data_IF_771630294829
#
_entry.id   IF_771630294829
#
_cell.length_a   1.000
_cell.length_b   1.000
_cell.length_c   1.000
_cell.angle_alpha   90.00
_cell.angle_beta   90.00
_cell.angle_gamma   90.00
#
_symmetry.space_group_name_H-M   'P 1'
#
loop_
_entity.id
_entity.type
_entity.pdbx_description
1 polymer ?
#
# COMPACT_ATOMS: atom_id res chain seq x y z
N UNK A 1 13.77 8.77 -17.10
CA UNK A 1 13.71 9.57 -15.65
C UNK A 1 12.72 8.37 -14.99
N UNK A 2 13.89 7.98 -13.57
CA UNK A 2 13.10 6.62 -12.62
C UNK A 2 12.07 7.77 -11.80
N UNK A 3 11.50 6.54 -11.28
CA UNK A 3 10.74 7.32 -10.00
C UNK A 3 11.57 7.24 -8.68
N UNK A 4 11.39 8.75 -8.61
CA UNK A 4 11.96 9.12 -7.25
C UNK A 4 11.30 9.61 -5.95
N UNK A 5 11.69 9.56 -4.81
CA UNK A 5 10.81 10.17 -3.82
C UNK A 5 11.49 10.53 -2.61
N UNK A 6 11.65 12.40 -2.29
CA UNK A 6 12.91 12.92 -1.57
C UNK A 6 11.66 13.02 -0.71
N UNK A 7 12.47 12.87 0.80
CA UNK A 7 11.54 13.86 1.78
C UNK A 7 11.96 15.14 2.22
N UNK A 8 12.41 15.48 1.97
CA UNK A 8 12.86 17.10 1.39
C UNK A 8 11.49 17.84 0.81
N UNK A 9 11.89 17.21 -0.46
CA UNK A 9 10.56 17.77 -1.55
C UNK A 9 8.95 17.33 -0.99
N UNK A 10 9.26 16.33 -0.34
CA UNK A 10 7.63 16.18 0.19
C UNK A 10 7.20 17.22 0.91
N UNK A 11 8.10 17.80 1.90
CA UNK A 11 7.47 18.43 2.63
C UNK A 11 7.45 19.46 2.20
N UNK A 12 8.34 20.06 1.46
CA UNK A 12 8.35 21.62 1.03
C UNK A 12 6.92 21.43 0.03
N UNK A 13 6.60 20.35 -0.82
CA UNK A 13 5.19 19.93 -1.34
C UNK A 13 3.92 20.20 -0.79
N UNK A 14 4.04 19.52 0.36
CA UNK A 14 2.97 19.53 1.58
C UNK A 14 2.95 20.88 2.00
N UNK A 15 4.05 21.81 2.67
CA UNK A 15 3.69 23.35 2.89
C UNK A 15 3.23 23.87 1.90
N UNK A 16 3.69 23.87 0.47
CA UNK A 16 3.35 24.95 0.04
C UNK A 16 1.53 24.84 -0.73
N UNK A 17 1.05 23.37 -0.78
CA UNK A 17 0.30 23.02 -1.05
C UNK A 17 -0.74 23.17 0.49
N UNK A 18 -0.58 23.29 1.45
CA UNK A 18 -1.61 23.80 2.68
C UNK A 18 -1.75 25.44 2.49
N UNK A 19 -0.16 26.11 2.32
CA UNK A 19 -0.59 27.58 2.12
C UNK A 19 -1.46 27.87 0.66
N UNK A 20 -1.36 27.46 -0.17
CA UNK A 20 -2.34 27.27 -1.73
C UNK A 20 -3.80 27.44 -1.25
N UNK A 21 -4.20 26.15 -0.25
CA UNK A 21 -4.99 25.68 -0.54
C UNK A 21 -6.00 26.67 0.49
N UNK A 22 -5.77 27.11 1.46
CA UNK A 22 -6.10 27.88 2.44
C UNK A 22 -6.30 29.47 2.21
N UNK A 23 -5.34 29.60 0.86
CA UNK A 23 -5.42 31.16 -0.04
C UNK A 23 -6.33 30.73 -1.31
N UNK A 24 -6.37 29.56 -1.44
CA UNK A 24 -7.93 29.63 -2.45
C UNK A 24 -9.34 29.42 -1.64
N UNK A 25 -9.52 28.75 -0.12
CA UNK A 25 -10.66 29.08 0.26
C UNK A 25 -11.05 30.17 0.84
N UNK A 26 -10.08 31.25 1.15
CA UNK A 26 -10.19 32.92 1.52
C UNK A 26 -10.70 33.27 0.24
N UNK A 27 -10.44 32.66 -1.01
CA UNK A 27 -10.64 33.58 -1.93
C UNK A 27 -12.50 33.19 -2.33
N UNK A 28 -12.82 32.25 -2.47
CA UNK A 28 -13.23 31.00 -3.00
C UNK A 28 -14.75 31.19 -2.03
N UNK A 29 -14.45 31.62 -0.75
CA UNK A 29 -15.53 31.84 0.34
C UNK A 29 -16.07 33.47 -0.03
N UNK A 30 -14.55 34.40 -0.21
CA UNK A 30 -15.52 35.86 -0.35
C UNK A 30 -16.19 36.01 -1.79
N UNK A 31 -15.68 35.17 -2.58
CA UNK A 31 -16.52 35.21 -3.88
C UNK A 31 -17.89 34.57 -3.76
N UNK A 32 -18.06 33.88 -2.98
CA UNK A 32 -19.05 33.03 -2.90
C UNK A 32 -19.99 34.35 -2.20
N UNK A 33 -19.52 34.91 -1.05
CA UNK A 33 -20.35 35.44 0.09
C UNK A 33 -20.57 36.93 -0.73
N UNK A 34 -19.46 37.80 -1.98
CA UNK A 34 -20.17 38.22 -2.69
C UNK A 34 -21.46 38.15 -4.09
N UNK A 35 -20.78 37.28 -4.31
CA UNK A 35 -22.05 36.56 -4.89
C UNK A 35 -23.60 37.15 -4.29
N UNK A 36 -23.60 36.38 -3.18
CA UNK A 36 -24.84 36.03 -2.18
C UNK A 36 -25.26 37.02 -1.50
N UNK A 37 -24.37 38.51 -1.69
CA UNK A 37 -24.64 39.62 -1.49
C UNK A 37 -25.41 40.13 -2.49
N UNK A 38 -24.84 40.12 -3.57
CA UNK A 38 -25.02 40.63 -5.31
C UNK A 38 -26.72 40.32 -4.96
N UNK A 39 -27.21 39.10 -4.79
CA UNK A 39 -28.01 38.31 -5.01
C UNK A 39 -29.26 38.86 -4.07
N UNK A 40 -28.71 38.67 -2.90
CA UNK A 40 -29.90 38.89 -1.99
C UNK A 40 -30.23 40.88 -2.35
N UNK A 41 -29.18 41.74 -3.07
CA UNK A 41 -29.24 43.08 -3.42
C UNK A 41 -30.52 43.26 -4.40
N UNK A 42 -30.18 42.28 -5.14
CA UNK A 42 -31.40 41.84 -6.37
C UNK A 42 -32.66 41.67 -6.06
N UNK A 43 -32.83 40.76 -4.91
CA UNK A 43 -33.99 40.42 -4.55
C UNK A 43 -34.84 41.42 -3.65
N UNK A 44 -33.97 42.00 -2.75
CA UNK A 44 -34.44 42.92 -2.27
C UNK A 44 -34.78 44.26 -2.67
N UNK A 45 -34.68 44.46 -4.51
CA UNK A 45 -35.29 45.69 -5.03
C UNK A 45 -34.19 46.76 -4.83
N UNK A 46 -33.08 46.34 -4.01
CA UNK A 46 -31.65 48.08 -4.09
C UNK A 46 -31.36 48.38 -5.39
N UNK A 47 -30.81 46.64 -5.94
CA UNK A 47 -30.55 46.77 -7.21
C UNK A 47 -31.41 46.74 -8.13
N UNK A 48 -31.64 48.00 -9.21
CA UNK A 48 -32.71 47.71 -10.12
C UNK A 48 -32.27 48.01 -11.37
N UNK A 49 -33.17 47.61 -12.76
CA UNK A 49 -32.43 47.93 -13.77
C UNK A 49 -32.11 46.84 -14.82
N UNK A 50 -32.53 47.50 -16.03
CA UNK A 50 -32.12 46.31 -17.51
C UNK A 50 -30.75 45.80 -17.01
N UNK A 51 -29.61 46.40 -16.93
CA UNK A 51 -28.27 45.59 -16.37
C UNK A 51 -28.13 45.19 -15.40
N UNK A 52 -28.56 44.82 -14.01
CA UNK A 52 -29.13 44.30 -13.22
C UNK A 52 -29.67 42.88 -13.13
N UNK A 53 -30.54 43.38 -13.98
CA UNK A 53 -31.66 41.66 -14.53
C UNK A 53 -30.45 40.98 -15.39
N UNK A 54 -29.69 41.60 -16.18
CA UNK A 54 -29.39 40.55 -16.83
C UNK A 54 -28.30 40.69 -16.13
N UNK A 55 -27.56 40.56 -15.72
CA UNK A 55 -26.76 40.22 -14.72
C UNK A 55 -26.81 39.19 -13.65
N UNK A 56 -28.21 39.33 -13.31
CA UNK A 56 -28.56 38.12 -12.43
C UNK A 56 -28.49 37.28 -13.00
N UNK A 57 -28.43 37.51 -14.39
CA UNK A 57 -28.64 35.65 -14.99
C UNK A 57 -27.18 35.09 -15.07
N UNK A 58 -26.34 36.09 -15.86
CA UNK A 58 -24.83 35.29 -15.50
C UNK A 58 -24.64 35.04 -14.65
N UNK A 59 -24.60 35.82 -13.25
CA UNK A 59 -24.45 35.10 -11.93
C UNK A 59 -25.27 34.08 -11.56
N UNK A 60 -26.51 33.81 -11.30
CA UNK A 60 -27.49 32.80 -10.89
C UNK A 60 -26.66 31.31 -11.97
N UNK A 61 -26.70 31.46 -13.21
CA UNK A 61 -26.43 30.52 -14.07
C UNK A 61 -25.30 29.99 -14.60
N UNK A 62 -24.01 31.00 -14.17
CA UNK A 62 -22.89 30.69 -14.95
C UNK A 62 -21.77 30.87 -13.24
N UNK A 63 -21.30 31.75 -13.07
CA UNK A 63 -21.04 32.29 -11.95
C UNK A 63 -20.91 31.41 -10.52
N UNK A 64 -21.85 31.65 -10.20
CA UNK A 64 -21.88 30.68 -8.78
C UNK A 64 -22.24 29.55 -8.95
N UNK A 65 -22.35 28.92 -9.89
CA UNK A 65 -22.31 27.30 -9.90
C UNK A 65 -21.01 26.86 -10.24
N UNK A 66 -20.32 27.53 -11.05
CA UNK A 66 -18.52 27.54 -11.12
C UNK A 66 -17.70 27.49 -9.71
N UNK A 67 -18.18 28.83 -9.11
CA UNK A 67 -17.71 28.84 -7.71
C UNK A 67 -17.70 27.86 -6.77
N UNK A 68 -19.29 27.60 -6.61
CA UNK A 68 -19.27 26.05 -6.14
C UNK A 68 -18.68 24.62 -6.66
N UNK A 69 -18.45 24.60 -7.74
CA UNK A 69 -17.61 23.41 -8.22
C UNK A 69 -16.03 23.27 -7.93
N UNK A 70 -15.98 24.99 -7.72
CA UNK A 70 -14.31 25.18 -7.55
C UNK A 70 -14.19 24.71 -6.19
N UNK A 71 -15.10 24.95 -5.17
CA UNK A 71 -14.94 24.55 -3.68
C UNK A 71 -15.28 23.71 -3.54
N UNK A 72 -16.16 22.82 -4.22
CA UNK A 72 -15.82 21.14 -3.79
C UNK A 72 -14.58 21.01 -4.71
N UNK A 73 -13.89 21.12 -5.61
CA UNK A 73 -12.85 20.85 -5.97
C UNK A 73 -11.50 21.37 -5.16
N UNK A 74 -11.35 21.77 -4.17
CA UNK A 74 -9.95 22.86 -3.40
C UNK A 74 -10.92 21.83 -2.38
N UNK A 75 -12.10 21.51 -1.88
CA UNK A 75 -12.24 20.61 -0.67
C UNK A 75 -11.37 19.28 -1.21
N UNK A 76 -11.92 18.68 -1.88
CA UNK A 76 -10.92 17.56 -3.02
C UNK A 76 -9.35 17.47 -3.29
N UNK A 77 -9.03 18.56 -3.11
CA UNK A 77 -7.55 18.90 -3.00
C UNK A 77 -7.27 18.56 -1.73
N UNK A 78 -8.11 19.32 -0.55
CA UNK A 78 -7.38 18.86 0.72
C UNK A 78 -7.85 17.86 0.71
N UNK A 79 -8.72 16.85 1.02
CA UNK A 79 -8.51 15.60 1.03
C UNK A 79 -7.36 14.84 1.09
N UNK A 80 -7.12 14.73 -1.03
CA UNK A 80 -5.77 14.81 -1.63
C UNK A 80 -4.57 14.59 -0.95
N UNK A 81 -4.46 15.59 -0.23
CA UNK A 81 -3.14 16.45 0.53
C UNK A 81 -2.91 15.61 1.74
N UNK A 82 -4.12 15.55 2.21
CA UNK A 82 -4.38 14.89 3.52
C UNK A 82 -3.67 13.14 3.32
N UNK A 83 -4.57 12.59 2.53
CA UNK A 83 -4.24 11.19 1.86
C UNK A 83 -2.60 11.26 1.65
N UNK A 84 -2.00 12.16 0.70
CA UNK A 84 -0.59 12.69 0.81
C UNK A 84 -0.10 12.83 2.27
N UNK A 85 -0.02 13.64 2.67
CA UNK A 85 0.35 13.71 4.26
C UNK A 85 0.18 12.07 5.06
N UNK A 86 -0.50 11.28 5.24
CA UNK A 86 -0.42 10.04 5.20
C UNK A 86 0.49 9.70 5.10
N UNK A 87 0.18 9.28 3.49
CA UNK A 87 1.23 8.31 2.47
C UNK A 87 2.91 9.02 2.64
N UNK A 88 3.45 10.20 2.65
CA UNK A 88 4.84 10.99 3.21
C UNK A 88 5.22 9.97 4.69
N UNK A 89 4.42 10.09 5.61
CA UNK A 89 4.56 10.13 6.73
C UNK A 89 5.08 8.82 7.65
N UNK A 90 4.49 7.58 6.30
CA UNK A 90 5.46 6.54 6.31
C UNK A 90 6.88 6.27 5.63
N UNK A 91 6.68 6.95 4.55
CA UNK A 91 8.18 6.46 3.72
C UNK A 91 9.40 7.60 3.75
N UNK A 92 8.65 8.67 4.79
CA UNK A 92 9.90 10.02 4.63
C UNK A 92 11.17 9.05 5.69
N UNK A 93 11.05 8.35 6.61
CA UNK A 93 11.99 7.50 7.45
C UNK A 93 13.04 7.48 6.90
N UNK A 94 12.98 7.51 5.24
CA UNK A 94 13.89 6.84 4.60
C UNK A 94 14.61 7.74 3.46
N UNK A 95 14.23 8.80 3.76
CA UNK A 95 14.93 9.95 3.13
C UNK A 95 14.78 10.36 1.85
N UNK A 96 15.83 10.23 0.76
CA UNK A 96 15.97 9.44 -0.90
C UNK A 96 15.37 8.29 -1.47
N UNK A 97 14.67 8.06 -1.94
CA UNK A 97 14.59 6.55 -2.79
C UNK A 97 14.94 7.15 -4.25
N UNK A 98 15.54 5.98 -4.71
CA UNK A 98 15.54 5.77 -6.61
C UNK A 98 15.46 4.68 -6.41
N UNK A 99 13.88 4.41 -7.33
CA UNK A 99 13.84 3.18 -8.00
C UNK A 99 14.68 2.33 -8.93
N UNK A 100 15.60 2.87 -9.62
CA UNK A 100 15.95 2.59 -10.28
C UNK A 100 17.46 1.73 -9.42
N UNK A 101 17.86 2.75 -9.11
CA UNK A 101 19.08 2.40 -7.84
C UNK A 101 18.73 1.63 -6.67
N UNK A 102 18.06 1.68 -5.84
CA UNK A 102 17.18 0.01 -5.59
C UNK A 102 17.67 -0.57 -5.74
N UNK A 103 16.47 -1.15 -7.35
CA UNK A 103 16.71 -2.47 -8.05
C UNK A 103 17.96 -3.02 -8.30
N UNK A 104 18.85 -1.92 -8.41
CA UNK A 104 20.10 -2.53 -9.15
C UNK A 104 21.01 -2.74 -8.16
N UNK A 105 20.71 -2.16 -6.60
CA UNK A 105 21.23 -2.40 -5.92
C UNK A 105 20.74 -3.76 -4.94
N UNK A 106 19.31 -4.20 -5.52
CA UNK A 106 18.94 -5.87 -4.91
C UNK A 106 19.49 -6.57 -6.05
N UNK A 107 19.64 -6.22 -6.94
CA UNK A 107 19.90 -7.09 -7.85
C UNK A 107 21.15 -7.49 -7.77
N UNK A 108 22.27 -6.59 -7.39
CA UNK A 108 23.74 -7.27 -7.19
C UNK A 108 23.91 -7.85 -5.51
N UNK A 109 22.68 -7.79 -4.88
CA UNK A 109 23.28 -8.41 -3.51
C UNK A 109 22.74 -9.61 -4.19
N UNK A 110 21.45 -10.01 -4.49
CA UNK A 110 20.95 -11.20 -4.63
C UNK A 110 22.06 -12.11 -5.30
N UNK A 111 22.59 -11.66 -6.40
CA UNK A 111 23.80 -12.00 -7.46
C UNK A 111 25.68 -12.29 -6.27
N UNK A 112 25.17 -11.58 -5.09
CA UNK A 112 26.70 -11.64 -4.45
C UNK A 112 26.15 -12.98 -3.38
N UNK A 113 24.55 -13.08 -3.18
CA UNK A 113 23.86 -14.41 -2.01
C UNK A 113 24.50 -15.50 -2.80
N UNK A 114 23.75 -15.84 -4.28
CA UNK A 114 24.23 -16.78 -5.16
C UNK A 114 25.69 -17.63 -5.51
N UNK A 115 27.00 -15.94 -5.09
CA UNK A 115 28.07 -16.30 -5.61
C UNK A 115 28.70 -17.48 -4.30
N UNK A 116 28.60 -16.85 -3.24
CA UNK A 116 28.56 -17.22 -1.43
C UNK A 116 27.71 -18.58 -1.20
N UNK A 117 26.68 -18.88 -1.94
CA UNK A 117 26.01 -19.88 -1.56
C UNK A 117 27.20 -21.16 -2.13
N UNK A 118 27.12 -20.24 -3.77
CA UNK A 118 27.80 -22.04 -4.26
C UNK A 118 29.32 -22.16 -3.61
N UNK A 119 30.11 -21.01 -3.05
CA UNK A 119 31.35 -21.52 -2.21
C UNK A 119 30.98 -22.05 -0.93
N UNK A 120 30.11 -21.92 -0.48
CA UNK A 120 29.33 -22.64 0.41
C UNK A 120 29.49 -24.44 0.13
N UNK A 121 28.16 -24.39 -0.96
CA UNK A 121 28.41 -25.80 -1.77
C UNK A 121 29.77 -26.23 -1.87
N UNK A 122 30.34 -25.69 -2.41
CA UNK A 122 31.60 -26.35 -2.66
C UNK A 122 32.62 -26.56 -1.62
N UNK A 123 32.40 -25.70 -0.36
CA UNK A 123 33.24 -25.74 0.90
C UNK A 123 32.81 -27.23 1.47
N UNK A 124 31.64 -27.06 1.48
CA UNK A 124 30.73 -28.74 2.22
C UNK A 124 30.98 -29.75 1.26
N UNK A 125 31.27 -29.43 -0.17
CA UNK A 125 31.74 -30.89 -1.06
C UNK A 125 32.78 -31.58 -0.63
N UNK A 126 33.48 -30.34 -0.99
CA UNK A 126 34.83 -30.51 -0.32
C UNK A 126 34.97 -31.47 1.05
N UNK A 127 34.98 -31.17 1.78
CA UNK A 127 34.62 -31.03 3.84
C UNK A 127 34.25 -32.96 3.42
N UNK A 128 33.06 -33.06 2.54
CA UNK A 128 32.49 -34.60 2.43
C UNK A 128 33.69 -35.70 1.45
N UNK A 129 34.09 -35.17 0.81
CA UNK A 129 35.49 -35.49 0.12
C UNK A 129 36.71 -35.88 0.89
N UNK A 130 36.68 -34.70 1.85
CA UNK A 130 38.17 -34.87 2.72
C UNK A 130 37.98 -35.67 3.85
N UNK A 131 37.01 -35.74 4.38
CA UNK A 131 36.08 -36.42 5.98
C UNK A 131 36.07 -37.98 5.76
N UNK A 132 36.27 -38.49 4.36
CA UNK A 132 36.24 -39.91 4.26
C UNK A 132 38.02 -40.15 3.69
N UNK A 133 38.76 -39.60 3.88
CA UNK A 133 39.89 -39.67 3.97
C UNK A 133 41.33 -39.25 5.04
N UNK A 134 41.06 -38.68 5.85
CA UNK A 134 41.65 -38.51 7.05
C UNK A 134 42.48 -37.36 7.19
N UNK A 135 42.27 -36.73 8.32
CA UNK A 135 43.01 -35.50 8.93
C UNK A 135 44.11 -34.50 8.68
N UNK A 136 43.73 -33.25 8.70
CA UNK A 136 44.53 -32.18 7.90
C UNK A 136 44.09 -31.02 8.36
N UNK A 137 44.34 -29.55 8.87
CA UNK A 137 44.17 -28.24 8.94
C UNK A 137 42.45 -27.98 8.77
N UNK A 138 41.59 -28.04 9.73
CA UNK A 138 40.61 -27.98 10.22
C UNK A 138 40.54 -26.23 10.44
N UNK A 139 41.40 -25.77 11.06
CA UNK A 139 40.93 -24.15 12.16
C UNK A 139 41.02 -23.18 10.99
N UNK A 140 41.80 -22.80 9.98
CA UNK A 140 41.12 -22.32 8.70
C UNK A 140 39.73 -22.24 7.90
N UNK A 141 39.26 -23.75 7.54
CA UNK A 141 38.18 -23.87 6.67
C UNK A 141 36.95 -24.06 7.21
N UNK A 142 36.72 -24.55 8.48
CA UNK A 142 35.53 -23.93 9.30
C UNK A 142 35.15 -22.13 10.29
N UNK A 143 36.91 -21.76 9.62
CA UNK A 143 36.51 -20.01 10.00
C UNK A 143 36.18 -19.49 8.91
N UNK A 144 36.74 -19.92 7.60
CA UNK A 144 35.94 -18.92 6.19
C UNK A 144 34.55 -19.62 6.25
N UNK A 145 34.07 -20.78 6.05
CA UNK A 145 32.87 -21.34 5.95
C UNK A 145 31.82 -20.16 7.04
N UNK A 146 32.37 -20.11 8.21
CA UNK A 146 31.97 -19.67 9.60
C UNK A 146 31.34 -18.03 8.64
N UNK A 147 32.29 -17.27 8.15
CA UNK A 147 32.40 -15.74 8.01
C UNK A 147 31.55 -15.82 7.06
N UNK A 148 31.47 -17.13 5.75
CA UNK A 148 30.86 -16.99 4.12
C UNK A 148 29.07 -16.90 4.63
N UNK A 149 28.94 -17.87 5.70
CA UNK A 149 27.41 -17.57 6.02
C UNK A 149 27.04 -16.57 6.90
N UNK A 150 28.23 -15.91 7.69
CA UNK A 150 27.58 -14.30 8.14
C UNK A 150 27.43 -13.43 7.40
N UNK A 151 28.62 -13.61 6.33
CA UNK A 151 28.51 -12.29 5.23
C UNK A 151 27.03 -12.72 4.29
N UNK A 152 26.60 -14.27 3.79
CA UNK A 152 25.38 -14.56 3.29
C UNK A 152 24.25 -13.89 4.60
N UNK A 153 24.31 -14.18 5.76
CA UNK A 153 22.87 -13.55 6.58
C UNK A 153 23.16 -11.84 6.62
N UNK A 154 23.96 -11.38 6.46
CA UNK A 154 24.38 -9.73 6.32
C UNK A 154 23.68 -9.46 4.55
N UNK A 155 24.20 -10.40 3.67
CA UNK A 155 23.77 -9.73 2.16
C UNK A 155 22.17 -10.01 2.70
N UNK A 156 21.49 -11.07 2.74
CA UNK A 156 20.00 -11.37 3.15
C UNK A 156 19.43 -10.19 4.10
N UNK A 157 19.61 -9.78 5.06
CA UNK A 157 19.22 -8.93 5.45
C UNK A 157 19.31 -7.37 5.11
N UNK A 158 20.49 -7.37 4.15
CA UNK A 158 20.40 -5.90 3.11
C UNK A 158 19.95 -6.18 1.97
N UNK A 159 19.24 -7.11 1.34
CA UNK A 159 18.42 -7.35 0.07
C UNK A 159 16.90 -7.05 0.90
N UNK A 160 16.76 -7.67 2.34
CA UNK A 160 15.52 -7.18 3.01
C UNK A 160 14.98 -6.00 3.04
N UNK A 161 16.21 -5.03 3.66
CA UNK A 161 16.37 -3.82 3.69
C UNK A 161 15.99 -2.69 2.46
N UNK A 162 16.59 -3.32 1.04
CA UNK A 162 16.05 -2.66 0.03
C UNK A 162 14.74 -2.86 -0.59
N UNK A 163 14.28 -4.31 -0.38
CA UNK A 163 13.04 -4.84 -0.99
C UNK A 163 11.99 -4.02 0.22
N UNK A 164 12.30 -3.25 1.47
CA UNK A 164 11.14 -2.81 2.00
C UNK A 164 11.25 -1.65 1.53
N UNK A 165 12.60 -1.03 1.33
CA UNK A 165 12.43 0.60 0.52
C UNK A 165 11.84 0.76 -0.73
N UNK A 166 11.84 -0.31 -1.85
CA UNK A 166 11.19 -0.64 -2.88
C UNK A 166 10.21 -0.66 -2.73
N UNK A 167 9.27 -1.42 -1.36
CA UNK A 167 7.97 -1.49 -1.14
C UNK A 167 7.08 -0.53 -0.76
N UNK A 168 7.78 0.46 0.06
CA UNK A 168 7.62 1.59 0.84
C UNK A 168 7.24 2.58 -0.18
N UNK A 169 8.11 2.84 -1.22
CA UNK A 169 8.29 3.89 -2.64
C UNK A 169 6.56 3.03 -2.90
N UNK A 170 6.71 2.39 -4.33
CA UNK A 170 5.18 1.43 -4.48
C UNK A 170 4.06 1.69 -3.89
N UNK A 171 4.28 1.37 -2.60
CA UNK A 171 3.20 2.02 -1.72
C UNK A 171 2.72 2.95 -2.01
N UNK A 172 3.68 4.28 -1.45
CA UNK A 172 3.45 5.89 -1.42
C UNK A 172 2.85 6.59 -3.17
N UNK A 173 3.54 5.57 -4.39
CA UNK A 173 3.11 6.24 -5.33
C UNK A 173 2.02 5.32 -5.58
N UNK A 174 0.74 4.55 -5.23
CA UNK A 174 0.20 4.25 -5.60
C UNK A 174 -0.96 4.59 -4.59
N UNK A 175 -0.87 5.37 -3.52
CA UNK A 175 -1.75 6.24 -2.77
C UNK A 175 -1.83 7.37 -3.05
N UNK A 176 -0.72 8.01 -3.80
CA UNK A 176 -0.84 9.34 -3.92
C UNK A 176 -0.76 9.40 -5.91
N UNK A 177 -0.73 8.57 -6.30
CA UNK A 177 -1.24 8.56 -8.05
C UNK A 177 -2.63 9.50 -8.48
N UNK A 178 -3.74 9.35 -8.06
CA UNK A 178 -4.64 10.06 -8.32
C UNK A 178 -5.23 11.12 -7.65
N UNK A 179 -4.26 11.31 -6.45
CA UNK A 179 -4.47 12.58 -5.85
C UNK A 179 -4.63 14.02 -7.03
N UNK A 180 -5.47 14.89 -6.50
CA UNK A 180 -5.36 15.78 -7.39
C UNK A 180 -6.15 15.67 -8.93
N UNK A 181 -6.44 14.89 -9.37
CA UNK A 181 -6.24 14.40 -10.64
C UNK A 181 -7.45 15.18 -11.43
N UNK A 182 -8.94 14.86 -10.95
CA UNK A 182 -9.99 15.57 -10.97
C UNK A 182 -9.84 17.08 -10.58
N UNK A 183 -9.20 17.31 -9.38
CA UNK A 183 -9.31 18.98 -9.11
C UNK A 183 -8.81 19.52 -9.54
N UNK A 184 -8.11 19.09 -10.50
CA UNK A 184 -6.98 20.04 -11.55
C UNK A 184 -7.80 20.31 -13.24
N UNK A 185 -8.30 19.17 -13.52
CA UNK A 185 -9.25 19.82 -14.57
C UNK A 185 -10.48 20.80 -14.28
N UNK A 186 -11.25 20.76 -12.78
CA UNK A 186 -12.09 21.36 -12.31
C UNK A 186 -10.92 23.23 -12.35
N UNK A 187 -10.16 23.28 -11.43
CA UNK A 187 -9.30 24.16 -11.49
C UNK A 187 -8.79 24.92 -12.96
N UNK A 188 -8.52 24.12 -14.04
CA UNK A 188 -8.10 24.27 -15.15
C UNK A 188 -9.83 24.96 -16.11
N UNK A 189 -10.57 24.47 -16.00
CA UNK A 189 -11.60 24.92 -16.51
C UNK A 189 -12.24 26.27 -15.90
N UNK A 190 -12.14 26.55 -14.39
CA UNK A 190 -12.71 27.84 -13.81
C UNK A 190 -11.49 28.45 -14.34
N UNK A 191 -10.27 28.55 -14.86
CA UNK A 191 -9.23 29.56 -14.94
C UNK A 191 -9.76 29.89 -16.46
N UNK A 192 -10.02 28.72 -17.49
CA UNK A 192 -10.35 29.13 -18.80
C UNK A 192 -11.99 30.01 -18.61
N UNK A 193 -12.59 29.16 -17.31
CA UNK A 193 -13.54 30.16 -17.74
C UNK A 193 -14.25 31.77 -16.87
N UNK A 194 -12.95 32.08 -16.27
CA UNK A 194 -12.59 33.38 -15.59
C UNK A 194 -11.82 34.28 -16.70
N UNK A 195 -11.11 33.61 -17.75
CA UNK A 195 -10.15 33.83 -19.26
C UNK A 195 -11.74 34.52 -20.05
N UNK A 196 -12.17 33.75 -20.00
CA UNK A 196 -13.81 33.69 -20.77
C UNK A 196 -15.02 35.13 -20.64
N UNK A 197 -14.79 34.86 -19.34
CA UNK A 197 -15.98 35.76 -18.51
C UNK A 197 -15.07 37.23 -18.58
N UNK A 198 -13.92 37.21 -18.26
CA UNK A 198 -13.67 39.05 -18.61
C UNK A 198 -13.55 39.70 -19.68
N UNK A 199 -13.75 38.61 -20.69
CA UNK A 199 -13.98 39.35 -22.20
C UNK A 199 -15.62 39.28 -22.53
N UNK A 200 -16.62 39.05 -21.50
CA UNK A 200 -17.94 39.95 -21.16
C UNK A 200 -18.03 41.30 -21.71
N UNK A 201 -19.05 41.85 -22.49
CA UNK A 201 -18.75 43.35 -22.87
C UNK A 201 -20.54 43.26 -22.26
N UNK A 202 -20.91 44.27 -21.40
CA UNK A 202 -22.03 45.06 -21.26
C UNK A 202 -22.56 46.36 -22.04
N UNK A 203 -23.62 45.90 -22.52
CA UNK A 203 -24.37 46.87 -23.08
C UNK A 203 -24.70 48.06 -22.63
N UNK A 204 -25.24 49.48 -23.05
CA UNK A 204 -25.78 50.53 -21.96
C UNK A 204 -27.01 50.16 -21.89
N UNK A 205 -27.58 49.50 -22.77
CA UNK A 205 -28.98 49.14 -22.46
C UNK A 205 -29.25 47.75 -21.37
N UNK A 206 -28.03 47.18 -20.73
CA UNK A 206 -28.34 46.31 -19.61
C UNK A 206 -27.78 45.27 -20.19
N UNK A 207 -27.63 44.98 -21.62
CA UNK A 207 -27.84 43.38 -22.39
C UNK A 207 -25.97 42.71 -21.98
N UNK A 208 -25.94 41.58 -21.44
CA UNK A 208 -24.72 40.95 -22.29
C UNK A 208 -24.75 40.08 -23.35
N UNK A 209 -23.42 40.20 -23.97
CA UNK A 209 -23.29 38.96 -24.75
C UNK A 209 -22.09 38.28 -24.95
N UNK A 210 -22.51 37.18 -24.80
CA UNK A 210 -21.33 36.12 -25.02
C UNK A 210 -20.94 35.30 -26.34
N UNK A 211 -21.64 35.98 -27.52
CA UNK A 211 -21.48 35.62 -28.75
C UNK A 211 -19.98 35.90 -29.27
N UNK A 212 -19.16 34.46 -29.51
CA UNK A 212 -17.56 34.48 -29.98
C UNK A 212 -16.82 34.13 -28.66
N UNK A 213 -17.52 34.00 -27.36
CA UNK A 213 -17.23 33.48 -26.42
C UNK A 213 -16.67 31.97 -26.54
N UNK A 214 -16.18 31.19 -26.13
CA UNK A 214 -16.13 29.76 -25.81
C UNK A 214 -16.83 29.58 -24.55
N UNK A 215 -18.06 29.06 -24.59
CA UNK A 215 -18.63 28.49 -23.09
C UNK A 215 -18.44 27.00 -22.62
N UNK A 216 -18.03 26.55 -23.47
CA UNK A 216 -17.99 24.70 -23.84
C UNK A 216 -17.72 24.03 -22.35
N UNK A 217 -16.44 24.95 -21.52
CA UNK A 217 -16.57 24.86 -20.29
C UNK A 217 -17.01 24.84 -19.47
N UNK A 218 -18.27 25.97 -19.38
CA UNK A 218 -19.55 25.61 -18.49
C UNK A 218 -20.19 24.38 -18.40
N UNK A 219 -20.33 23.38 -19.28
CA UNK A 219 -20.45 22.26 -19.82
C UNK A 219 -19.91 21.42 -19.06
N UNK A 220 -18.79 21.35 -19.52
CA UNK A 220 -17.29 20.38 -19.14
C UNK A 220 -17.43 20.30 -17.48
N UNK A 221 -17.37 21.62 -17.04
CA UNK A 221 -17.12 21.48 -15.76
C UNK A 221 -17.96 21.32 -14.74
N UNK A 222 -20.08 21.44 -15.39
CA UNK A 222 -20.94 21.08 -14.58
C UNK A 222 -20.83 19.39 -14.96
N UNK A 223 -19.98 18.50 -15.97
CA UNK A 223 -20.31 17.33 -15.91
C UNK A 223 -18.83 17.05 -15.19
N UNK A 224 -17.94 16.94 -14.83
CA UNK A 224 -16.65 17.00 -14.31
C UNK A 224 -17.22 16.08 -13.13
N UNK A 225 -16.94 15.17 -13.01
CA UNK A 225 -17.07 14.44 -11.23
C UNK A 225 -15.83 14.90 -10.79
N UNK A 226 -15.99 14.41 -9.28
CA UNK A 226 -15.20 14.74 -8.09
C UNK A 226 -14.88 13.26 -7.91
N UNK A 227 -14.33 12.68 -8.33
CA UNK A 227 -14.37 11.43 -7.64
C UNK A 227 -13.13 11.35 -6.45
N UNK A 228 -14.51 10.40 -4.84
CA UNK A 228 -13.62 10.25 -3.90
C UNK A 228 -12.27 9.74 -3.72
N UNK A 229 -10.79 10.37 -3.29
CA UNK A 229 -9.75 9.51 -3.57
C UNK A 229 -9.93 8.16 -2.68
N UNK A 230 -9.79 7.18 -3.33
CA UNK A 230 -10.75 5.84 -2.81
C UNK A 230 -9.05 4.87 -2.63
N UNK A 231 -8.27 5.33 -2.28
CA UNK A 231 -6.66 4.99 -1.70
C UNK A 231 -6.99 3.87 -1.40
N UNK A 232 -8.11 2.78 -0.45
CA UNK A 232 -7.96 1.58 -0.06
C UNK A 232 -8.25 0.63 -1.04
N UNK A 233 -8.89 0.75 -3.04
CA UNK A 233 -9.34 0.32 -3.27
C UNK A 233 -7.87 0.13 -4.30
N UNK A 234 -7.73 1.15 -4.16
CA UNK A 234 -6.59 0.92 -5.20
C UNK A 234 -4.98 0.46 -4.55
N UNK A 235 -4.42 0.20 -3.00
CA UNK A 235 -3.87 -0.72 -2.56
C UNK A 235 -4.45 -1.64 -2.21
N UNK A 236 -5.49 -2.25 -2.45
CA UNK A 236 -5.91 -3.53 -2.63
C UNK A 236 -5.41 -4.57 -4.45
N UNK A 237 -5.97 -3.38 -4.79
CA UNK A 237 -6.06 -3.94 -6.10
C UNK A 237 -4.38 -3.93 -6.71
N UNK A 238 -3.47 -3.02 -6.11
CA UNK A 238 -1.79 -2.74 -6.88
C UNK A 238 -1.07 -4.17 -5.97
N UNK A 239 -1.47 -4.20 -4.51
CA UNK A 239 -0.83 -5.21 -3.77
C UNK A 239 -1.56 -6.79 -4.24
N UNK A 240 -2.96 -6.77 -4.69
CA UNK A 240 -3.05 -7.96 -5.68
C UNK A 240 -2.06 -8.50 -6.37
N UNK A 241 -1.78 -7.51 -7.36
CA UNK A 241 -1.39 -7.83 -8.32
C UNK A 241 0.18 -8.10 -8.02
N UNK A 242 0.62 -7.61 -7.05
CA UNK A 242 1.67 -7.72 -6.75
C UNK A 242 2.36 -9.15 -6.20
N UNK A 243 1.14 -9.15 -5.00
CA UNK A 243 1.09 -11.05 -4.97
C UNK A 243 0.68 -11.73 -6.14
N UNK A 244 0.22 -11.57 -6.76
CA UNK A 244 0.05 -12.42 -8.14
C UNK A 244 0.94 -12.35 -8.85
N UNK A 245 2.03 -11.88 -9.26
CA UNK A 245 3.48 -11.98 -9.89
C UNK A 245 4.50 -12.89 -9.41
N UNK A 246 4.50 -12.21 -8.37
CA UNK A 246 5.03 -12.66 -7.02
C UNK A 246 5.35 -14.42 -6.69
N UNK A 247 4.04 -14.69 -6.69
CA UNK A 247 3.34 -15.84 -6.64
C UNK A 247 3.84 -16.97 -8.08
N UNK A 248 3.46 -16.07 -9.02
CA UNK A 248 4.18 -16.79 -10.41
C UNK A 248 5.50 -16.78 -10.60
N UNK A 249 6.45 -16.07 -10.24
CA UNK A 249 7.81 -16.06 -10.20
C UNK A 249 7.97 -17.44 -9.36
N UNK A 250 7.37 -17.21 -8.08
CA UNK A 250 7.99 -18.43 -7.37
C UNK A 250 8.01 -19.61 -7.41
N UNK A 251 6.67 -19.91 -8.03
CA UNK A 251 6.14 -21.23 -8.84
C UNK A 251 6.72 -21.72 -10.30
N UNK A 252 7.50 -21.01 -10.61
CA UNK A 252 8.46 -20.95 -12.22
C UNK A 252 9.75 -20.66 -11.78
N UNK A 253 10.50 -21.25 -10.24
CA UNK A 253 11.79 -20.78 -9.93
C UNK A 253 12.10 -22.43 -9.89
N UNK A 254 13.65 -22.52 -9.90
CA UNK A 254 14.04 -23.47 -10.06
C UNK A 254 14.47 -24.42 -8.41
N UNK A 255 14.09 -23.14 -7.30
CA UNK A 255 13.96 -23.44 -5.62
C UNK A 255 13.68 -24.70 -5.55
N UNK A 256 13.49 -25.17 -4.51
CA UNK A 256 13.08 -26.89 -3.49
C UNK A 256 11.56 -25.94 -2.96
N UNK A 257 11.54 -27.14 -3.01
CA UNK A 257 9.35 -27.29 -2.51
C UNK A 257 9.30 -26.46 -1.44
N UNK A 258 10.07 -26.46 -0.17
CA UNK A 258 9.88 -26.04 1.12
C UNK A 258 10.65 -24.54 0.86
N UNK A 259 11.90 -24.44 0.47
CA UNK A 259 12.20 -22.78 -0.48
C UNK A 259 10.84 -21.85 -0.48
N UNK A 260 9.98 -22.34 -1.46
CA UNK A 260 9.13 -21.52 -2.20
C UNK A 260 7.97 -22.19 -1.42
N UNK A 261 7.83 -22.61 -0.81
CA UNK A 261 7.06 -22.52 0.86
C UNK A 261 6.75 -20.89 1.42
N UNK A 262 8.25 -21.07 1.74
CA UNK A 262 8.30 -20.13 2.65
C UNK A 262 8.30 -18.54 2.03
N UNK A 263 9.12 -18.82 0.69
CA UNK A 263 8.78 -17.49 0.20
C UNK A 263 7.42 -17.38 -0.50
N UNK A 264 6.33 -18.26 -0.63
CA UNK A 264 4.81 -17.94 -0.69
C UNK A 264 4.38 -17.40 0.92
N UNK A 265 4.89 -17.99 1.50
CA UNK A 265 3.99 -17.57 3.07
C UNK A 265 4.57 -16.06 3.39
N UNK A 266 5.85 -15.99 3.09
CA UNK A 266 6.63 -14.26 2.96
C UNK A 266 5.92 -13.10 1.86
N UNK A 267 5.51 -13.84 0.91
CA UNK A 267 4.72 -13.29 0.22
C UNK A 267 3.24 -12.64 0.72
N UNK A 268 2.62 -13.82 1.29
CA UNK A 268 1.21 -13.36 1.35
C UNK A 268 1.27 -12.73 3.11
N UNK A 269 2.05 -12.58 3.67
CA UNK A 269 2.43 -11.65 4.93
C UNK A 269 2.42 -10.79 4.73
N UNK A 270 3.48 -9.81 3.77
CA UNK A 270 3.76 -9.12 2.70
C UNK A 270 2.26 -8.46 2.15
N UNK A 271 1.59 -9.14 1.58
CA UNK A 271 0.09 -8.83 1.53
C UNK A 271 -0.93 -8.10 2.34
N UNK A 272 -1.03 -9.06 3.28
CA UNK A 272 -1.64 -8.43 4.48
C UNK A 272 -0.92 -7.14 4.94
N UNK A 273 0.25 -7.23 5.42
CA UNK A 273 0.80 -6.32 6.32
C UNK A 273 0.67 -4.48 5.12
N UNK A 274 0.75 -4.67 3.84
CA UNK A 274 0.47 -3.73 3.26
C UNK A 274 -0.58 -3.62 2.56
N UNK A 275 -1.59 -4.25 2.52
CA UNK A 275 -2.95 -3.82 2.84
C UNK A 275 -3.27 -2.76 4.46
N UNK A 276 -2.83 -3.29 5.42
CA UNK A 276 -3.23 -2.66 6.66
C UNK A 276 -1.64 -1.60 7.47
N UNK A 277 -1.40 -1.14 6.33
CA UNK A 277 0.67 -1.12 6.96
C UNK A 277 0.62 0.18 7.94
N UNK A 278 -0.65 1.26 7.61
CA UNK A 278 -0.95 2.43 8.95
C UNK A 278 -1.27 1.88 9.83
N UNK A 279 -2.17 0.43 10.35
CA UNK A 279 -2.22 0.06 11.18
C UNK A 279 -1.04 -1.14 12.19
N UNK A 280 -0.37 -1.52 11.62
CA UNK A 280 0.61 -2.29 11.83
C UNK A 280 1.97 -1.23 12.31
N UNK A 281 2.47 -0.23 11.42
CA UNK A 281 3.25 0.70 11.79
C UNK A 281 3.02 1.53 13.01
N UNK A 282 1.79 2.10 13.08
CA UNK A 282 0.77 2.63 14.78
C UNK A 282 1.31 1.41 15.75
N UNK A 283 0.47 0.51 15.57
CA UNK A 283 1.24 -0.44 16.55
C UNK A 283 2.59 -0.67 16.81
N UNK A 284 3.04 -0.97 15.76
CA UNK A 284 4.93 -1.45 15.79
C UNK A 284 5.34 -0.34 16.92
N UNK A 285 5.15 0.53 16.31
CA UNK A 285 5.72 2.16 17.06
C UNK A 285 5.22 1.97 18.51
N UNK A 286 3.99 1.54 19.04
CA UNK A 286 3.40 1.90 20.53
C UNK A 286 4.45 0.67 20.84
N UNK A 287 4.62 -0.40 20.71
CA UNK A 287 5.07 -1.97 21.05
C UNK A 287 6.37 -1.61 21.38
N UNK A 288 7.20 -1.25 20.47
CA UNK A 288 8.72 -0.65 20.81
C UNK A 288 9.35 0.34 21.33
N UNK A 289 8.14 1.22 21.90
CA UNK A 289 8.44 2.35 22.97
C UNK A 289 8.03 1.85 24.17
N UNK A 290 7.14 0.46 24.04
CA UNK A 290 7.01 -0.07 25.85
C UNK A 290 8.01 -1.06 26.49
N UNK A 291 8.08 -0.38 27.35
CA UNK A 291 9.50 -0.67 28.48
C UNK A 291 8.93 -2.27 29.44
N UNK A 292 7.64 -2.55 29.37
CA UNK A 292 7.25 -3.35 30.53
C UNK A 292 6.64 -4.68 29.75
N UNK A 293 7.09 -5.97 30.45
CA UNK A 293 6.05 -6.97 30.11
C UNK A 293 4.85 -7.26 28.93
N UNK A 294 5.30 -7.74 27.70
CA UNK A 294 3.76 -7.83 27.09
C UNK A 294 2.82 -8.70 27.10
N UNK A 295 2.42 -8.38 28.08
CA UNK A 295 1.21 -9.69 28.24
C UNK A 295 -0.46 -9.23 27.80
N UNK A 296 -0.84 -9.50 27.02
CA UNK A 296 -2.10 -9.17 26.36
C UNK A 296 -3.49 -9.94 27.26
N UNK A 297 -2.92 -11.23 27.60
CA UNK A 297 -3.72 -11.92 27.99
C UNK A 297 -4.11 -11.43 29.55
N UNK A 298 -3.93 -10.64 30.59
CA UNK A 298 -4.01 -9.67 31.49
C UNK A 298 -5.30 -8.88 31.21
N UNK A 299 -6.74 -8.90 31.67
CA UNK A 299 -7.61 -8.21 31.84
C UNK A 299 -7.39 -6.76 31.42
N UNK A 300 -7.82 -5.65 30.53
CA UNK A 300 -7.12 -4.29 31.42
C UNK A 300 -5.88 -3.92 31.08
N UNK A 301 -5.23 -4.78 30.77
CA UNK A 301 -3.52 -4.16 30.70
C UNK A 301 -3.37 -3.51 29.31
N UNK A 302 -2.17 -2.61 29.31
CA UNK A 302 -1.98 -1.62 28.46
C UNK A 302 -1.79 -2.37 27.23
N UNK A 303 -1.13 -3.77 27.12
CA UNK A 303 -1.15 -4.43 25.72
C UNK A 303 -2.22 -4.92 25.48
N UNK A 304 -3.44 -5.56 26.02
CA UNK A 304 -4.40 -5.94 25.78
C UNK A 304 -5.10 -4.66 25.25
N UNK A 305 -4.91 -3.47 25.54
CA UNK A 305 -5.54 -2.47 24.65
C UNK A 305 -5.12 -2.04 23.30
N UNK A 306 -4.20 -2.08 22.88
CA UNK A 306 -3.18 -1.72 22.29
C UNK A 306 -3.48 -2.74 20.78
N UNK A 307 -3.59 -4.67 21.27
CA UNK A 307 -3.83 -5.66 20.34
C UNK A 307 -5.64 -5.37 20.15
N UNK A 308 -6.64 -4.96 20.99
CA UNK A 308 -7.86 -5.09 20.65
C UNK A 308 -8.00 -3.70 19.29
N UNK A 309 -7.47 -2.86 19.82
CA UNK A 309 -7.40 -1.54 18.95
C UNK A 309 -6.73 -1.51 17.84
N UNK A 310 -5.41 -2.51 17.82
CA UNK A 310 -5.21 -2.99 16.28
C UNK A 310 -6.04 -4.56 15.34
N UNK A 311 -7.03 -5.13 16.31
CA UNK A 311 -7.90 -5.98 16.42
C UNK A 311 -9.04 -5.09 15.67
N UNK A 312 -9.35 -4.28 15.94
CA UNK A 312 -10.67 -3.14 15.57
C UNK A 312 -10.07 -2.25 14.16
N UNK A 313 -9.21 -2.34 13.93
CA UNK A 313 -8.46 -1.65 12.81
C UNK A 313 -8.30 -2.57 11.70
N UNK A 314 -8.01 -3.89 11.74
CA UNK A 314 -7.85 -4.89 10.53
C UNK A 314 -9.19 -5.50 10.56
N UNK A 315 -10.22 -5.57 11.15
CA UNK A 315 -11.72 -6.17 11.11
C UNK A 315 -12.48 -4.97 10.20
N UNK A 316 -12.07 -3.79 10.20
CA UNK A 316 -12.37 -2.52 9.68
C UNK A 316 -12.12 -2.06 8.23
N UNK A 317 -11.11 -3.15 8.04
CA UNK A 317 -10.66 -3.36 6.67
C UNK A 317 -11.12 -3.59 5.71
N UNK A 318 -11.79 -4.77 6.35
CA UNK A 318 -13.16 -5.62 5.23
C UNK A 318 -12.17 -7.05 4.40
N UNK A 319 -10.81 -6.91 4.88
CA UNK A 319 -10.25 -8.26 4.19
C UNK A 319 -10.93 -9.35 4.89
N UNK A 320 -11.48 -10.73 3.41
CA UNK A 320 -12.04 -12.10 4.10
C UNK A 320 -10.16 -12.47 4.26
N UNK A 321 -10.55 -12.66 5.26
CA UNK A 321 -9.07 -13.23 5.78
C UNK A 321 -8.47 -14.89 5.26
N UNK A 322 -9.53 -15.07 6.05
CA UNK A 322 -10.02 -16.61 5.35
C UNK A 322 -9.67 -17.57 3.96
N UNK A 323 -10.36 -16.53 3.20
CA UNK A 323 -9.70 -16.37 1.58
C UNK A 323 -8.69 -16.57 1.51
N UNK A 324 -8.01 -15.66 1.83
CA UNK A 324 -6.60 -15.36 1.82
C UNK A 324 -5.58 -16.50 2.20
N UNK A 325 -6.28 -16.87 3.38
CA UNK A 325 -5.59 -18.42 3.93
C UNK A 325 -5.79 -19.88 3.44
N UNK A 326 -7.38 -19.93 2.78
CA UNK A 326 -7.19 -20.61 1.75
C UNK A 326 -6.28 -20.94 0.97
N UNK A 327 -6.03 -19.17 -0.10
CA UNK A 327 -5.58 -19.39 -1.77
C UNK A 327 -4.11 -19.71 -1.46
N UNK A 328 -3.54 -19.09 0.17
CA UNK A 328 -1.92 -19.60 0.42
C UNK A 328 -1.98 -20.60 0.86
N UNK A 329 -2.69 -22.05 1.27
CA UNK A 329 -2.66 -23.31 1.66
C UNK A 329 -2.76 -23.73 -0.07
N UNK A 330 -3.42 -23.42 -0.82
CA UNK A 330 -3.74 -24.14 -2.18
C UNK A 330 -2.04 -23.14 -3.14
N UNK A 331 -1.46 -22.61 -2.86
CA UNK A 331 -0.66 -22.63 -3.54
C UNK A 331 0.55 -22.89 -3.06
N UNK A 332 0.73 -23.48 -1.67
CA UNK A 332 1.78 -24.22 -1.05
C UNK A 332 1.62 -25.41 -1.33
N UNK A 333 0.50 -25.79 -1.53
CA UNK A 333 0.08 -27.54 -2.14
C UNK A 333 0.85 -27.64 -3.10
N UNK A 334 0.67 -26.12 -4.15
CA UNK A 334 0.86 -26.58 -5.54
C UNK A 334 2.61 -26.67 -6.02
N UNK A 335 3.07 -26.20 -4.98
CA UNK A 335 4.38 -26.67 -4.81
C UNK A 335 5.08 -27.33 -4.32
N UNK A 336 4.42 -28.24 -3.62
CA UNK A 336 4.96 -29.40 -2.81
C UNK A 336 4.52 -30.65 -3.55
N UNK A 337 3.16 -30.74 -4.37
CA UNK A 337 2.68 -31.68 -4.26
C UNK A 337 3.33 -32.12 -5.79
N UNK A 338 4.05 -33.25 -6.30
CA UNK A 338 4.52 -33.90 -7.23
C UNK A 338 3.24 -34.61 -8.08
N UNK A 339 1.96 -34.56 -8.05
CA UNK A 339 0.81 -35.32 -8.72
C UNK A 339 0.52 -34.27 -9.54
N UNK A 340 0.08 -34.65 -10.82
CA UNK A 340 -0.52 -33.66 -12.01
C UNK A 340 -1.88 -33.15 -11.94
N UNK A 341 -2.12 -31.55 -12.06
CA UNK A 341 -3.85 -31.54 -11.61
C UNK A 341 -4.54 -31.86 -12.27
N UNK A 342 -5.65 -32.32 -11.78
CA UNK A 342 -6.98 -32.66 -13.24
C UNK A 342 -8.00 -31.89 -12.61
N UNK A 343 -8.39 -30.62 -13.81
CA UNK A 343 -9.17 -29.92 -13.55
C UNK A 343 -10.59 -30.49 -13.98
N UNK A 344 -11.42 -31.19 -13.46
CA UNK A 344 -12.76 -31.68 -13.97
C UNK A 344 -13.26 -32.29 -12.73
N UNK A 345 -12.90 -31.93 -11.46
CA UNK A 345 -14.20 -32.47 -10.43
C UNK A 345 -13.79 -31.35 -9.18
N UNK A 346 -14.70 -31.25 -9.35
CA UNK A 346 -15.36 -29.74 -7.96
C UNK A 346 -15.61 -30.77 -7.37
N UNK A 347 -14.54 -30.40 -5.49
CA UNK A 347 -14.40 -31.38 -4.36
C UNK A 347 -13.56 -32.56 -4.74
N UNK A 348 -12.99 -33.07 -3.99
CA UNK A 348 -12.20 -34.27 -3.98
C UNK A 348 -10.84 -35.03 -5.10
N UNK A 349 -9.50 -35.16 -4.46
CA UNK A 349 -8.55 -35.96 -4.77
C UNK A 349 -8.08 -36.96 -3.89
N UNK A 350 -8.69 -37.75 -2.77
CA UNK A 350 -7.65 -38.77 -2.51
C UNK A 350 -6.46 -39.11 -3.17
N UNK A 351 -5.62 -39.11 -2.67
CA UNK A 351 -4.82 -40.33 -1.90
C UNK A 351 -3.71 -40.29 -1.83
N UNK A 352 -3.63 -39.14 -0.34
CA UNK A 352 -2.22 -38.99 0.13
C UNK A 352 -1.81 -39.88 0.97
N UNK A 353 -1.44 -40.68 0.86
CA UNK A 353 -0.55 -42.15 1.55
C UNK A 353 0.95 -42.21 1.49
N UNK A 354 1.32 -41.90 2.53
CA UNK A 354 2.63 -42.32 3.04
C UNK A 354 3.37 -40.96 2.58
N UNK A 355 3.89 -39.93 1.82
CA UNK A 355 4.46 -39.00 1.43
C UNK A 355 4.56 -37.77 2.37
N UNK A 356 3.60 -37.75 2.76
CA UNK A 356 2.72 -35.96 3.38
C UNK A 356 3.46 -36.61 5.03
N UNK A 357 3.59 -37.08 5.70
CA UNK A 357 3.94 -36.60 7.28
C UNK A 357 5.37 -36.02 7.45
N UNK A 358 6.47 -36.41 6.40
CA UNK A 358 7.87 -35.84 6.50
C UNK A 358 7.68 -34.49 6.17
N UNK A 359 6.96 -34.24 4.64
CA UNK A 359 7.20 -32.84 4.37
C UNK A 359 6.28 -32.10 4.89
N UNK A 360 4.67 -32.32 5.72
CA UNK A 360 3.98 -31.98 6.30
C UNK A 360 5.09 -31.65 7.91
N UNK A 361 5.55 -32.49 8.41
CA UNK A 361 6.23 -32.00 9.49
C UNK A 361 7.41 -30.65 9.19
N UNK A 362 8.28 -30.76 8.31
CA UNK A 362 9.15 -30.34 7.80
C UNK A 362 8.93 -28.63 7.44
N UNK A 363 7.55 -28.63 7.10
CA UNK A 363 6.50 -27.29 6.91
C UNK A 363 6.03 -26.53 8.57
N UNK A 364 5.93 -27.72 9.18
CA UNK A 364 4.85 -27.01 10.69
C UNK A 364 5.92 -27.15 11.84
N UNK A 365 6.77 -27.67 11.89
CA UNK A 365 8.04 -27.40 12.66
C UNK A 365 8.69 -26.11 13.13
N UNK A 366 8.80 -25.92 14.26
CA UNK A 366 9.29 -24.27 14.97
C UNK A 366 10.06 -23.50 13.67
N UNK A 367 9.92 -22.66 13.45
CA UNK A 367 11.00 -21.55 12.74
C UNK A 367 10.71 -22.48 11.23
N UNK A 368 9.79 -23.26 10.86
CA UNK A 368 9.12 -23.23 9.23
C UNK A 368 8.32 -22.91 8.82
N UNK A 369 7.91 -22.72 7.03
CA UNK A 369 7.07 -21.99 6.91
C UNK A 369 5.39 -21.57 7.23
N UNK A 370 5.05 -22.86 7.85
CA UNK A 370 3.57 -23.18 8.66
C UNK A 370 3.81 -22.84 10.23
N UNK A 371 4.81 -22.36 10.98
CA UNK A 371 5.07 -21.96 11.84
C UNK A 371 4.55 -19.93 12.08
N UNK A 372 2.51 -19.89 11.57
CA UNK A 372 2.51 -18.80 11.34
C UNK A 372 2.53 -17.84 12.58
N UNK A 373 2.30 -19.33 13.82
CA UNK A 373 2.07 -18.31 15.34
C UNK A 373 3.17 -17.36 15.82
N UNK A 374 4.50 -18.22 15.49
CA UNK A 374 5.73 -17.90 16.09
C UNK A 374 6.87 -16.57 14.94
N UNK A 375 6.16 -16.84 14.08
CA UNK A 375 6.66 -16.18 12.83
C UNK A 375 6.90 -14.41 13.11
N UNK A 376 8.29 -14.36 13.07
CA UNK A 376 8.33 -12.73 12.99
C UNK A 376 8.24 -11.94 11.81
N UNK A 377 7.58 -10.77 11.60
CA UNK A 377 7.55 -10.23 10.51
C UNK A 377 9.12 -9.15 10.43
N UNK A 378 9.28 -8.80 9.82
CA UNK A 378 10.21 -7.89 9.85
C UNK A 378 11.73 -7.83 10.53
N UNK A 379 11.30 -9.02 11.60
CA UNK A 379 12.32 -8.90 13.12
C UNK A 379 11.62 -8.35 14.03
N UNK A 380 10.20 -7.65 13.96
CA UNK A 380 9.48 -7.50 14.73
C UNK A 380 9.14 -8.57 15.82
N UNK A 381 8.41 -8.47 17.54
CA UNK A 381 8.17 -9.58 17.80
C UNK A 381 7.05 -9.96 18.27
N UNK A 382 6.64 -9.89 16.67
CA UNK A 382 5.03 -10.00 16.75
C UNK A 382 4.45 -10.36 14.90
N UNK A 383 3.98 -11.64 14.91
CA UNK A 383 3.21 -12.14 13.84
C UNK A 383 1.98 -11.17 13.33
N UNK A 384 2.11 -11.32 11.89
CA UNK A 384 1.19 -10.59 11.29
C UNK A 384 -0.19 -11.97 11.09
N UNK A 385 0.13 -12.90 11.14
CA UNK A 385 -0.85 -13.92 10.76
C UNK A 385 -1.63 -14.64 12.47
N UNK A 386 -1.08 -14.24 13.40
CA UNK A 386 -1.27 -14.26 14.23
C UNK A 386 -2.45 -12.83 15.17
N UNK A 387 -3.65 -12.36 14.46
CA UNK A 387 -4.07 -10.96 14.76
C UNK A 387 -5.49 -11.79 14.62
N UNK A 388 -6.55 -10.41 14.85
CA UNK A 388 -7.71 -10.82 14.92
C UNK A 388 -8.36 -10.15 13.75
N UNK A 389 -7.95 -10.30 12.50
CA UNK A 389 -8.25 -10.38 11.45
C UNK A 389 -9.98 -9.97 11.12
N UNK A 390 -10.65 -11.09 11.48
CA UNK A 390 -11.90 -11.20 11.80
C UNK A 390 -12.79 -11.34 13.10
N UNK A 391 -13.69 -10.31 13.23
CA UNK A 391 -14.33 -10.75 14.47
C UNK A 391 -14.99 -11.95 15.16
N UNK A 392 -14.99 -13.07 14.03
CA UNK A 392 -15.37 -14.67 14.69
C UNK A 392 -14.46 -15.51 14.57
N UNK A 393 -12.78 -14.63 14.54
CA UNK A 393 -12.13 -15.29 14.45
C UNK A 393 -10.93 -15.52 15.53
N UNK A 394 -10.37 -16.33 16.68
CA UNK A 394 -9.62 -15.63 17.83
C UNK A 394 -7.99 -15.73 17.23
N UNK A 395 -7.37 -14.40 17.61
CA UNK A 395 -6.43 -13.92 17.27
C UNK A 395 -5.10 -15.16 17.35
N UNK A 396 -5.16 -16.42 16.95
CA UNK A 396 -4.58 -17.54 16.95
C UNK A 396 -5.10 -18.54 15.92
N UNK A 397 -5.88 -18.00 14.92
CA UNK A 397 -6.59 -18.84 14.50
C UNK A 397 -6.41 -19.17 12.96
N UNK A 398 -5.30 -18.40 12.21
CA UNK A 398 -4.74 -18.86 11.12
C UNK A 398 -3.98 -19.74 11.08
N UNK A 399 -2.81 -19.99 12.12
CA UNK A 399 -1.82 -21.05 12.46
C UNK A 399 -2.91 -22.19 12.63
N UNK A 400 -3.79 -22.44 13.39
CA UNK A 400 -4.21 -23.71 13.41
C UNK A 400 -5.90 -24.06 12.25
N UNK A 401 -5.93 -23.22 11.73
CA UNK A 401 -6.91 -23.45 10.84
C UNK A 401 -5.87 -23.91 9.11
N UNK A 402 -5.00 -23.38 8.99
CA UNK A 402 -3.78 -23.39 8.12
C UNK A 402 -3.64 -24.94 8.04
N UNK A 403 -2.99 -25.30 9.43
CA UNK A 403 -2.20 -26.74 10.10
C UNK A 403 -3.67 -28.07 9.49
N UNK A 404 -5.17 -27.11 10.01
CA UNK A 404 -6.08 -27.95 9.44
C UNK A 404 -6.15 -28.45 8.13
N UNK A 405 -6.32 -27.31 7.60
CA UNK A 405 -6.33 -27.47 5.47
C UNK A 405 -5.16 -28.08 5.31
N UNK A 406 -3.72 -27.61 5.34
CA UNK A 406 -3.10 -28.34 4.66
C UNK A 406 -2.85 -30.12 5.40
N UNK A 407 -2.84 -29.54 6.39
CA UNK A 407 -2.49 -31.44 6.91
C UNK A 407 -3.16 -32.23 7.12
N UNK A 408 -4.79 -32.18 6.57
CA UNK A 408 -5.43 -32.60 6.10
C UNK A 408 -6.07 -33.21 4.58
N UNK A 409 -5.39 -32.43 3.67
CA UNK A 409 -5.59 -32.91 2.50
C UNK A 409 -6.92 -32.33 1.83
N UNK A 410 -7.16 -31.05 2.28
CA UNK A 410 -8.96 -30.86 1.25
C UNK A 410 -8.39 -30.23 0.19
#
# INVERSE_FOLDING_TARGET
MGVTYSAAESKALIQAMTNNIQIANEITDRLSSGCDHLIASLDSGELQGAAYTAGRGLFTVIIIPSIKKLQAAIDAIQVGLTTYQRADAQIARYGTLDRDHLTELKRLRERQVQVIQAQIDENESFMKQVSSLLTGDYGTLWSDTSTLYHAKNQLEIGIREVTTKLESLEWFLTQTSDCFRDSLVILRLAIQGATQLSQVFMSSDGSYSTAGLDMSWVTSLKNQEISPVNASKHTQNHYHNILIQTIKAIKSSSERPLQKSERLVAAYEDYLYFLNKPAFDDYWKVRSNYDGEWDPSVKGSYAKEIEEDLGKKLQSSGINFRLIINKMGDDILSVNVNAPYLSQVAGSQLSAAILDNKQFYDLVNTGQPLDLKSRTYHGHNYSVWSRQWESELPGDYAGNYLYGYVGTGF
#
